data_IF_275024053732
#
_entry.id   IF_275024053732
#
_cell.length_a   1.000
_cell.length_b   1.000
_cell.length_c   1.000
_cell.angle_alpha   90.00
_cell.angle_beta   90.00
_cell.angle_gamma   90.00
#
_symmetry.space_group_name_H-M   'P 1'
#
loop_
_entity.id
_entity.type
_entity.pdbx_description
1 polymer ?
#
# COMPACT_ATOMS: atom_id res chain seq x y z
N UNK A 1 29.15 -13.12 -1.79
CA UNK A 1 28.42 -12.14 -1.90
C UNK A 1 28.31 -12.12 -3.86
N UNK A 2 26.38 -11.80 -3.37
CA UNK A 2 26.15 -12.34 -4.64
C UNK A 2 25.77 -10.57 -5.49
N UNK A 3 25.65 -10.69 -6.35
CA UNK A 3 25.40 -9.34 -7.42
C UNK A 3 24.14 -9.60 -8.46
N UNK A 4 22.93 -8.66 -8.47
CA UNK A 4 21.86 -8.63 -9.52
C UNK A 4 21.78 -7.29 -9.91
N UNK A 5 22.04 -7.21 -11.24
CA UNK A 5 21.62 -6.27 -12.04
C UNK A 5 20.44 -5.80 -12.85
N UNK A 6 19.54 -4.80 -11.93
CA UNK A 6 18.39 -4.68 -13.49
C UNK A 6 18.83 -3.72 -14.33
N UNK A 7 18.39 -3.81 -15.46
CA UNK A 7 19.19 -2.99 -16.67
C UNK A 7 18.01 -2.87 -17.74
N UNK A 8 17.98 -2.17 -18.27
CA UNK A 8 16.74 -1.94 -19.71
C UNK A 8 17.68 -2.14 -21.17
N UNK A 9 18.48 -2.03 -21.44
CA UNK A 9 19.58 -2.40 -22.46
C UNK A 9 20.77 -2.82 -22.43
N UNK A 10 21.36 -3.19 -23.48
CA UNK A 10 23.10 -3.39 -23.47
C UNK A 10 24.04 -2.30 -23.06
N UNK A 11 23.84 -1.40 -22.98
CA UNK A 11 24.28 0.43 -22.57
C UNK A 11 24.50 -0.01 -21.58
N UNK A 12 23.23 -0.05 -20.58
CA UNK A 12 22.99 0.30 -19.24
C UNK A 12 23.67 -0.83 -18.61
N UNK A 13 23.21 -1.96 -18.97
CA UNK A 13 24.13 -3.03 -18.20
C UNK A 13 25.05 -3.59 -18.20
N UNK A 14 25.98 -2.14 -19.69
CA UNK A 14 27.44 -2.46 -19.61
C UNK A 14 28.19 -1.38 -18.57
N UNK A 15 27.81 -0.23 -18.68
CA UNK A 15 27.65 0.87 -17.27
C UNK A 15 27.66 0.50 -15.82
N UNK A 16 26.73 -0.67 -15.63
CA UNK A 16 26.17 -1.18 -14.37
C UNK A 16 27.82 -1.98 -14.50
N UNK A 17 27.54 -3.07 -14.70
CA UNK A 17 29.39 -3.74 -14.83
C UNK A 17 30.13 -3.30 -14.57
N UNK A 18 30.39 -1.95 -15.54
CA UNK A 18 32.03 -1.32 -15.47
C UNK A 18 31.73 -0.75 -13.59
N UNK A 19 30.69 -0.43 -13.75
CA UNK A 19 30.31 0.70 -12.29
C UNK A 19 30.49 -0.33 -10.61
N UNK A 20 30.03 -1.55 -11.14
CA UNK A 20 30.50 -3.14 -10.19
C UNK A 20 31.58 -3.66 -9.96
N UNK A 21 32.19 -3.74 -10.99
CA UNK A 21 33.59 -4.04 -11.16
C UNK A 21 34.97 -2.96 -10.73
N UNK A 22 34.69 -1.33 -10.82
CA UNK A 22 35.49 -0.46 -9.85
C UNK A 22 35.10 -0.72 -8.58
N UNK A 23 33.93 -0.72 -8.19
CA UNK A 23 33.46 -0.97 -6.88
C UNK A 23 34.57 -2.26 -6.13
N UNK A 24 34.04 -3.49 -6.53
CA UNK A 24 35.01 -4.52 -6.37
C UNK A 24 36.40 -4.31 -6.70
N UNK A 25 37.32 -3.40 -7.08
CA UNK A 25 38.46 -2.76 -7.16
C UNK A 25 39.25 -2.39 -6.22
N UNK A 26 38.16 -1.28 -5.71
CA UNK A 26 38.25 -0.19 -5.25
C UNK A 26 38.03 -1.08 -3.35
N UNK A 27 37.40 -1.93 -3.44
CA UNK A 27 36.73 -2.32 -2.26
C UNK A 27 35.51 -0.69 -1.24
N UNK A 28 35.77 -0.11 -1.71
CA UNK A 28 35.04 1.28 -1.13
C UNK A 28 33.69 0.65 -0.74
N UNK A 29 32.98 0.60 0.38
CA UNK A 29 31.25 0.00 0.68
C UNK A 29 30.20 1.25 0.42
N UNK A 30 31.02 2.33 0.21
CA UNK A 30 29.77 3.50 0.00
C UNK A 30 29.49 4.14 -1.44
N UNK A 31 30.44 3.18 -2.69
CA UNK A 31 30.29 2.90 -3.93
C UNK A 31 29.24 2.35 -4.42
N UNK A 32 28.73 1.28 -3.68
CA UNK A 32 27.84 0.25 -3.94
C UNK A 32 26.23 0.88 -3.40
N UNK A 33 25.87 1.98 -2.50
CA UNK A 33 24.95 3.02 -2.21
C UNK A 33 24.66 3.75 -3.00
N UNK A 34 25.84 4.23 -4.70
CA UNK A 34 25.47 4.94 -5.26
C UNK A 34 25.17 4.00 -6.24
N UNK A 35 25.80 2.72 -6.69
CA UNK A 35 25.25 1.70 -7.72
C UNK A 35 23.86 1.57 -7.15
N UNK A 36 22.98 1.34 -6.20
CA UNK A 36 22.07 1.11 -5.71
C UNK A 36 21.02 1.65 -7.06
N UNK A 37 21.43 3.04 -6.90
CA UNK A 37 19.80 4.06 -7.61
C UNK A 37 20.71 3.76 -9.65
N UNK A 38 21.23 3.01 -9.71
CA UNK A 38 21.83 2.23 -11.27
C UNK A 38 21.33 0.98 -11.35
N UNK A 39 20.28 0.41 -11.13
CA UNK A 39 19.92 -0.97 -10.36
C UNK A 39 20.92 -2.33 -10.41
N UNK A 40 22.25 -1.39 -9.72
CA UNK A 40 23.33 -2.34 -9.03
C UNK A 40 22.97 -2.94 -7.65
N UNK A 41 22.62 -4.47 -7.12
CA UNK A 41 22.28 -4.44 -5.69
C UNK A 41 23.40 -5.73 -5.48
N UNK A 42 23.38 -5.29 -4.29
CA UNK A 42 24.66 -6.57 -3.43
C UNK A 42 23.83 -7.27 -2.18
N UNK A 43 23.69 -8.64 -2.22
CA UNK A 43 23.02 -9.53 -1.32
C UNK A 43 24.63 -9.99 -0.86
N UNK A 44 24.97 -9.91 0.87
CA UNK A 44 25.51 -10.69 1.50
C UNK A 44 25.18 -11.77 2.86
N UNK A 45 25.68 -12.76 3.35
CA UNK A 45 25.09 -13.45 4.16
C UNK A 45 24.35 -14.63 4.14
N UNK A 46 23.38 -15.22 5.28
CA UNK A 46 22.28 -16.02 4.69
C UNK A 46 20.95 -15.04 4.64
N UNK A 47 19.75 -15.69 4.02
CA UNK A 47 18.17 -15.07 4.11
C UNK A 47 17.94 -14.77 5.11
N UNK A 48 17.78 -13.48 6.08
CA UNK A 48 16.91 -13.16 7.13
C UNK A 48 15.29 -13.62 6.97
N UNK A 49 14.75 -13.61 8.28
CA UNK A 49 12.91 -13.80 7.94
C UNK A 49 12.86 -12.60 7.18
N UNK A 50 11.51 -12.74 6.23
CA UNK A 50 10.47 -11.84 5.72
C UNK A 50 9.03 -11.40 6.39
N UNK A 51 9.18 -10.20 6.60
CA UNK A 51 8.12 -9.70 7.07
C UNK A 51 7.46 -8.63 5.56
N UNK A 52 5.80 -9.41 5.42
CA UNK A 52 5.43 -8.25 4.52
C UNK A 52 4.32 -7.62 5.15
N UNK A 53 4.69 -6.62 5.10
CA UNK A 53 3.24 -5.04 5.57
C UNK A 53 2.20 -4.51 4.65
N UNK A 54 1.26 -4.32 5.02
CA UNK A 54 0.01 -4.32 3.54
C UNK A 54 -0.27 -2.84 4.80
N UNK A 55 -0.48 -1.99 3.84
CA UNK A 55 -0.92 -0.42 4.08
C UNK A 55 -2.38 -0.73 4.20
N UNK A 56 -2.81 0.79 5.14
CA UNK A 56 -4.01 0.87 4.92
C UNK A 56 -4.26 1.78 4.12
N UNK A 57 -5.87 2.28 4.24
CA UNK A 57 -6.23 3.61 2.80
C UNK A 57 -4.73 4.22 2.64
N UNK A 58 -5.06 4.83 1.58
CA UNK A 58 -4.11 6.27 1.14
C UNK A 58 -2.92 5.94 0.00
N UNK A 59 -2.52 4.68 -0.15
CA UNK A 59 -1.72 4.27 -1.37
C UNK A 59 -2.13 3.91 -2.66
N UNK A 60 -3.64 4.11 -2.92
CA UNK A 60 -4.53 3.59 -4.20
C UNK A 60 -3.95 5.25 -5.31
N UNK A 61 -4.08 4.73 -6.31
CA UNK A 61 -4.05 5.22 -7.57
C UNK A 61 -4.91 4.64 -8.48
N UNK A 62 -4.84 5.65 -10.06
CA UNK A 62 -5.60 5.27 -10.91
C UNK A 62 -4.97 4.33 -11.76
N UNK A 63 -5.04 3.49 -12.17
CA UNK A 63 -4.21 2.50 -13.10
C UNK A 63 -2.90 2.07 -12.24
N UNK A 64 -3.12 1.74 -11.53
CA UNK A 64 -2.25 0.92 -10.35
C UNK A 64 -2.34 -0.67 -10.39
N UNK A 65 -1.00 -1.03 -10.87
CA UNK A 65 -0.51 -2.12 -11.20
C UNK A 65 -0.96 -2.57 -13.00
N UNK A 66 -1.64 -1.91 -13.57
CA UNK A 66 -1.86 -1.46 -14.83
C UNK A 66 -0.58 -2.84 -15.72
N UNK A 67 0.73 -2.22 -15.58
CA UNK A 67 0.94 -2.87 -16.61
C UNK A 67 1.88 -4.32 -16.50
N UNK A 68 1.87 -4.29 -14.98
CA UNK A 68 2.29 -5.75 -14.08
C UNK A 68 1.17 -6.86 -14.66
N UNK A 69 -0.55 -6.30 -14.38
CA UNK A 69 -1.71 -6.54 -15.28
C UNK A 69 -1.98 -7.18 -16.30
N UNK A 70 -1.49 -6.54 -16.99
CA UNK A 70 -1.11 -6.84 -18.83
C UNK A 70 0.08 -7.86 -18.63
N UNK A 71 1.26 -8.03 -18.00
CA UNK A 71 2.26 -8.57 -18.39
C UNK A 71 2.19 -10.18 -17.43
N UNK A 72 1.73 -10.10 -16.29
CA UNK A 72 1.56 -11.02 -15.75
C UNK A 72 0.85 -11.71 -15.49
N UNK A 73 -0.01 -13.12 -15.49
CA UNK A 73 -0.86 -13.68 -15.15
C UNK A 73 -1.17 -13.76 -14.16
N UNK A 74 -0.33 -13.61 -13.24
CA UNK A 74 -0.77 -13.98 -11.53
C UNK A 74 -1.41 -13.08 -10.81
N UNK A 75 -0.96 -11.92 -11.72
CA UNK A 75 -1.38 -10.22 -11.17
C UNK A 75 -3.00 -10.87 -11.68
N UNK A 76 -3.36 -10.53 -13.47
CA UNK A 76 -4.24 -10.68 -13.88
C UNK A 76 -5.53 -11.46 -13.43
N UNK A 77 -5.31 -12.80 -13.00
CA UNK A 77 -6.34 -13.70 -12.44
C UNK A 77 -6.73 -13.03 -10.92
N UNK A 78 -5.55 -12.35 -10.20
CA UNK A 78 -5.73 -11.86 -8.85
C UNK A 78 -7.60 -10.74 -9.49
N UNK A 79 -6.99 -9.77 -10.10
CA UNK A 79 -8.27 -8.88 -10.68
C UNK A 79 -9.36 -9.64 -11.25
N UNK A 80 -9.16 -10.51 -12.12
CA UNK A 80 -10.22 -11.43 -12.66
C UNK A 80 -11.45 -11.93 -10.96
N UNK A 81 -10.63 -12.86 -10.31
CA UNK A 81 -11.15 -13.28 -8.88
C UNK A 81 -11.78 -11.93 -8.48
N UNK A 82 -11.17 -10.99 -7.97
CA UNK A 82 -11.49 -9.53 -7.83
C UNK A 82 -13.12 -9.16 -8.35
N UNK A 83 -12.81 -9.36 -9.73
CA UNK A 83 -13.76 -9.02 -10.69
C UNK A 83 -15.35 -9.97 -10.20
N UNK A 84 -14.83 -11.17 -10.33
CA UNK A 84 -15.93 -12.08 -10.31
C UNK A 84 -16.76 -11.80 -8.82
N UNK A 85 -16.25 -11.41 -7.85
CA UNK A 85 -16.51 -10.91 -5.93
C UNK A 85 -17.83 -10.02 -6.23
N UNK A 86 -16.61 -9.10 -6.46
CA UNK A 86 -17.34 -7.31 -6.64
C UNK A 86 -18.32 -7.48 -7.17
N UNK A 87 -18.62 -7.57 -8.78
CA UNK A 87 -19.94 -7.62 -9.63
C UNK A 87 -21.10 -7.06 -8.92
N UNK A 88 -21.48 -8.43 -8.41
CA UNK A 88 -23.00 -8.21 -7.77
C UNK A 88 -22.87 -7.10 -6.50
N UNK A 89 -21.86 -6.61 -6.72
CA UNK A 89 -21.67 -5.59 -4.82
C UNK A 89 -21.15 -3.90 -5.39
N UNK A 90 -21.26 -3.84 -6.93
CA UNK A 90 -20.90 -2.52 -7.01
C UNK A 90 -21.35 -2.19 -8.69
N UNK A 91 -22.81 -3.83 -8.71
CA UNK A 91 -23.31 -3.19 -10.41
C UNK A 91 -22.20 -3.22 -11.73
N UNK A 92 -21.06 -4.20 -11.67
CA UNK A 92 -20.01 -3.98 -12.29
C UNK A 92 -18.72 -4.54 -11.70
N UNK A 93 -17.89 -5.08 -13.02
CA UNK A 93 -16.08 -5.21 -12.11
C UNK A 93 -15.58 -4.00 -11.66
N UNK A 94 -14.53 -4.41 -10.61
CA UNK A 94 -13.99 -3.43 -9.55
C UNK A 94 -12.89 -3.26 -10.75
N UNK A 95 -12.84 -3.40 -11.83
CA UNK A 95 -11.43 -2.99 -12.98
C UNK A 95 -12.03 -2.20 -13.51
N UNK A 96 -13.34 -1.63 -13.61
CA UNK A 96 -13.61 -0.66 -14.20
C UNK A 96 -13.40 0.88 -13.37
N UNK A 97 -13.07 0.12 -12.17
CA UNK A 97 -13.47 1.42 -11.24
C UNK A 97 -11.45 1.83 -10.97
N UNK A 98 -10.56 0.90 -11.35
CA UNK A 98 -9.13 1.24 -11.04
C UNK A 98 -8.68 1.27 -12.78
N UNK A 99 -9.23 0.78 -13.77
CA UNK A 99 -8.49 1.10 -14.76
C UNK A 99 -9.17 1.75 -15.63
N UNK A 100 -8.67 2.64 -16.11
CA UNK A 100 -9.36 3.97 -17.26
C UNK A 100 -8.23 4.37 -18.02
N UNK A 101 -8.79 4.72 -19.57
CA UNK A 101 -8.07 5.30 -20.49
C UNK A 101 -6.72 6.13 -20.00
N UNK A 102 -5.82 5.68 -20.22
CA UNK A 102 -4.41 6.22 -19.82
C UNK A 102 -4.61 8.00 -20.58
N UNK A 103 -4.83 8.09 -21.58
CA UNK A 103 -4.72 9.54 -22.61
C UNK A 103 -5.72 10.18 -22.24
N UNK A 104 -7.22 9.60 -21.78
CA UNK A 104 -8.49 10.54 -21.10
C UNK A 104 -8.03 11.19 -19.68
N UNK A 105 -7.90 12.08 -19.96
CA UNK A 105 -7.94 13.04 -18.64
C UNK A 105 -9.04 12.96 -17.56
N UNK A 106 -10.23 13.25 -18.27
CA UNK A 106 -11.11 13.34 -17.71
C UNK A 106 -11.99 12.09 -16.80
N UNK A 107 -11.90 11.20 -17.83
CA UNK A 107 -12.06 9.55 -17.13
C UNK A 107 -10.75 9.42 -15.47
N UNK A 108 -9.19 9.63 -15.89
CA UNK A 108 -8.51 9.64 -14.83
C UNK A 108 -9.09 10.59 -13.75
N UNK A 109 -9.51 11.73 -13.89
CA UNK A 109 -10.21 12.96 -13.00
C UNK A 109 -11.25 12.37 -12.32
N UNK A 110 -12.27 11.50 -12.92
CA UNK A 110 -13.42 10.96 -12.55
C UNK A 110 -13.34 9.66 -11.65
N UNK A 111 -12.24 8.96 -12.10
CA UNK A 111 -11.87 7.38 -11.42
C UNK A 111 -10.92 7.60 -10.41
N UNK A 112 -10.05 9.09 -10.39
CA UNK A 112 -9.53 9.58 -8.90
C UNK A 112 -10.27 9.80 -7.89
N UNK A 113 -11.85 10.56 -8.04
CA UNK A 113 -12.80 10.91 -7.32
C UNK A 113 -13.40 9.40 -6.93
N UNK A 114 -13.60 9.13 -7.87
CA UNK A 114 -14.38 7.35 -7.44
C UNK A 114 -13.44 6.72 -6.47
N UNK A 115 -12.33 6.50 -6.64
CA UNK A 115 -11.60 5.84 -5.87
C UNK A 115 -10.99 6.55 -4.39
N UNK A 116 -11.46 7.52 -4.18
CA UNK A 116 -11.68 8.05 -2.94
C UNK A 116 -13.04 7.30 -2.19
N UNK A 117 -14.14 7.23 -2.69
CA UNK A 117 -14.54 6.56 -2.04
C UNK A 117 -14.80 5.13 -1.97
N UNK A 118 -15.02 5.06 0.07
CA UNK A 118 -14.25 4.03 0.87
C UNK A 118 -14.09 2.60 0.41
N UNK A 119 -16.13 2.34 -0.18
CA UNK A 119 -16.34 1.36 -0.59
C UNK A 119 -16.01 0.54 -1.81
N UNK A 120 -15.03 1.98 -2.67
CA UNK A 120 -14.51 0.86 -4.16
C UNK A 120 -12.88 1.40 -3.46
N UNK A 121 -12.23 2.33 -2.58
CA UNK A 121 -10.92 2.00 -2.42
C UNK A 121 -10.35 0.71 -1.50
N UNK A 122 -11.48 0.40 -0.88
CA UNK A 122 -11.06 -0.50 0.36
C UNK A 122 -10.39 -2.24 -0.50
N UNK A 123 -11.46 -2.33 -1.28
CA UNK A 123 -11.52 -3.69 -2.16
C UNK A 123 -10.55 -3.64 -3.42
N UNK A 124 -9.87 -2.11 -4.01
CA UNK A 124 -9.01 -2.17 -4.74
C UNK A 124 -7.58 -2.27 -4.60
N UNK A 125 -7.31 -1.60 -2.75
CA UNK A 125 -6.20 -2.00 -2.50
C UNK A 125 -6.04 -3.29 -1.86
N UNK A 126 -7.11 -4.18 -1.41
CA UNK A 126 -6.54 -5.18 -1.09
C UNK A 126 -6.08 -5.96 -2.34
N UNK A 127 -6.64 -6.12 -3.44
CA UNK A 127 -6.47 -6.73 -4.82
C UNK A 127 -5.55 -6.56 -5.12
N UNK A 128 -4.85 -5.39 -5.04
CA UNK A 128 -3.32 -5.03 -5.38
C UNK A 128 -2.39 -5.80 -4.34
N UNK A 129 -3.08 -5.59 -3.44
CA UNK A 129 -2.13 -5.89 -2.33
C UNK A 129 -1.73 -7.41 -2.43
N UNK A 130 -2.98 -7.93 -2.64
CA UNK A 130 -2.84 -9.55 -2.71
C UNK A 130 -2.25 -9.98 -4.13
N UNK A 131 -2.31 -9.70 -5.35
CA UNK A 131 -1.93 -9.55 -6.58
C UNK A 131 -0.18 -9.22 -6.33
N UNK A 132 0.12 -8.40 -5.54
CA UNK A 132 1.61 -8.27 -5.32
C UNK A 132 2.44 -9.90 -4.61
N UNK A 133 1.28 -9.78 -3.30
CA UNK A 133 1.63 -10.93 -2.71
C UNK A 133 1.87 -12.16 -3.42
N UNK A 134 0.76 -12.56 -3.96
CA UNK A 134 0.92 -13.48 -4.83
C UNK A 134 1.69 -13.87 -5.95
N UNK A 135 2.27 -12.44 -6.40
CA UNK A 135 2.93 -12.60 -7.61
C UNK A 135 4.97 -12.77 -6.53
N UNK A 136 4.81 -12.06 -5.41
CA UNK A 136 5.91 -12.67 -4.90
C UNK A 136 6.10 -14.10 -4.73
N UNK A 137 5.18 -14.90 -4.46
CA UNK A 137 4.88 -15.89 -4.13
C UNK A 137 5.55 -16.84 -5.18
N UNK A 138 4.96 -16.29 -6.48
CA UNK A 138 5.02 -17.31 -8.00
C UNK A 138 7.02 -17.05 -7.90
N UNK A 139 7.12 -15.89 -7.08
CA UNK A 139 8.80 -16.23 -7.84
C UNK A 139 9.71 -16.66 -6.58
N UNK A 140 8.38 -17.52 -5.51
CA UNK A 140 9.17 -18.24 -4.26
C UNK A 140 9.60 -16.99 -3.12
N UNK A 141 8.63 -16.40 -3.07
CA UNK A 141 9.15 -15.41 -1.90
C UNK A 141 8.12 -15.15 -1.31
N UNK A 142 8.10 -16.13 0.01
CA UNK A 142 6.82 -16.21 0.83
C UNK A 142 7.55 -15.32 2.32
N UNK A 143 6.13 -14.86 2.90
CA UNK A 143 6.49 -14.19 3.77
C UNK A 143 6.91 -14.92 5.34
N UNK A 144 7.43 -15.12 6.54
CA UNK A 144 7.15 -15.65 7.47
C UNK A 144 6.41 -14.93 8.46
N UNK A 145 6.52 -13.77 8.18
CA UNK A 145 5.29 -12.72 8.83
C UNK A 145 4.57 -12.13 8.02
N UNK A 146 3.34 -11.86 8.83
CA UNK A 146 2.56 -10.38 7.94
C UNK A 146 2.16 -9.52 9.18
N UNK A 147 1.83 -8.48 8.47
CA UNK A 147 1.39 -7.36 9.59
C UNK A 147 0.35 -6.59 8.60
N UNK A 148 -0.72 -5.90 9.29
CA UNK A 148 -1.35 -5.37 8.05
C UNK A 148 -1.75 -3.73 9.16
N UNK A 149 -2.23 -2.83 8.43
CA UNK A 149 -2.50 -1.57 9.08
C UNK A 149 -3.90 -1.38 8.84
N UNK A 150 -4.73 -1.09 9.58
CA UNK A 150 -5.97 -1.20 9.56
C UNK A 150 -6.29 -1.63 8.22
N UNK A 151 -6.79 -0.90 7.09
CA UNK A 151 -7.36 -1.88 5.87
C UNK A 151 -6.19 -2.94 5.54
N UNK A 152 -5.27 -2.87 5.81
CA UNK A 152 -4.01 -3.58 5.27
C UNK A 152 -4.00 -5.51 5.95
N UNK A 153 -4.87 -4.93 7.36
CA UNK A 153 -4.70 -6.51 8.15
C UNK A 153 -5.91 -7.21 7.28
N UNK A 154 -6.71 -6.67 6.40
CA UNK A 154 -7.13 -8.18 5.31
C UNK A 154 -6.11 -8.42 4.31
N UNK A 155 -5.81 -7.70 3.74
CA UNK A 155 -4.02 -8.13 3.21
C UNK A 155 -3.20 -8.94 4.22
N UNK A 156 -2.78 -9.12 5.11
CA UNK A 156 -2.22 -9.72 5.80
C UNK A 156 -2.83 -10.85 6.28
N UNK A 157 -4.41 -11.24 6.40
CA UNK A 157 -5.27 -12.39 6.56
C UNK A 157 -5.28 -13.70 5.54
N UNK A 158 -5.23 -12.29 4.32
CA UNK A 158 -5.52 -13.44 3.18
C UNK A 158 -4.18 -14.11 2.66
N UNK A 159 -2.63 -13.05 3.30
CA UNK A 159 -1.54 -13.54 2.56
C UNK A 159 -1.04 -14.56 3.68
N UNK A 160 -1.52 -14.53 5.08
CA UNK A 160 -1.62 -15.78 6.18
C UNK A 160 -2.46 -17.26 5.69
N UNK A 161 -2.79 -17.30 5.19
CA UNK A 161 -4.26 -18.39 4.71
C UNK A 161 -5.48 -18.27 5.63
N UNK A 162 -5.31 -17.29 6.60
CA UNK A 162 -6.55 -16.86 7.54
C UNK A 162 -7.28 -17.12 7.00
N UNK A 163 -7.69 -15.92 6.08
CA UNK A 163 -8.86 -15.48 5.36
C UNK A 163 -8.65 -15.85 3.54
N UNK A 164 -10.20 -16.82 3.10
CA UNK A 164 -10.22 -16.55 1.82
C UNK A 164 -9.90 -15.39 1.35
N UNK A 165 -9.20 -15.20 0.29
CA UNK A 165 -9.48 -13.58 -0.92
C UNK A 165 -11.04 -13.25 -1.02
N UNK A 166 -11.82 -14.00 -1.31
CA UNK A 166 -13.22 -13.42 -1.93
C UNK A 166 -13.93 -13.07 -0.77
N UNK A 167 -13.20 -14.11 0.54
CA UNK A 167 -14.21 -13.55 1.96
C UNK A 167 -13.74 -12.36 2.09
N UNK A 168 -12.11 -12.08 2.13
CA UNK A 168 -11.88 -10.71 2.38
C UNK A 168 -12.53 -9.79 1.44
N UNK A 169 -12.62 -9.55 0.50
CA UNK A 169 -13.43 -8.75 -0.57
C UNK A 169 -14.50 -8.38 0.07
N UNK A 170 -15.30 -9.26 0.58
CA UNK A 170 -16.49 -9.04 0.70
C UNK A 170 -16.99 -8.43 1.83
N UNK A 171 -15.57 -8.97 2.65
CA UNK A 171 -16.22 -8.45 3.92
C UNK A 171 -15.31 -6.66 4.22
N UNK A 172 -13.92 -6.51 3.60
CA UNK A 172 -14.61 -4.89 3.33
C UNK A 172 -14.78 -4.36 2.32
N UNK A 173 -15.65 -5.01 1.19
CA UNK A 173 -16.84 -4.35 0.27
C UNK A 173 -18.19 -3.99 2.03
N UNK A 174 -18.34 -4.81 2.98
CA UNK A 174 -19.51 -4.48 3.44
C UNK A 174 -18.67 -3.82 4.41
N UNK A 175 -17.56 -3.54 4.78
CA UNK A 175 -16.92 -2.02 5.62
C UNK A 175 -16.81 -0.99 5.20
N UNK A 176 -16.59 -0.99 3.62
CA UNK A 176 -16.47 0.58 3.01
C UNK A 176 -17.90 0.65 3.11
N UNK A 177 -18.85 0.50 2.37
CA UNK A 177 -19.98 0.51 2.72
C UNK A 177 -20.93 0.84 3.66
N UNK A 178 -20.71 0.14 4.51
CA UNK A 178 -20.88 0.59 6.48
C UNK A 178 -20.27 2.00 6.54
N UNK A 179 -19.11 2.28 6.49
CA UNK A 179 -18.83 3.86 6.93
C UNK A 179 -19.09 5.00 5.64
N UNK A 180 -19.44 4.68 4.29
CA UNK A 180 -20.14 5.23 3.25
C UNK A 180 -21.27 5.82 3.85
N UNK A 181 -22.18 4.53 4.25
CA UNK A 181 -23.94 4.91 4.05
C UNK A 181 -23.99 5.49 5.47
N UNK A 182 -23.35 5.43 6.41
CA UNK A 182 -23.39 6.42 7.83
C UNK A 182 -23.45 7.85 7.65
N UNK A 183 -24.59 8.31 7.31
CA UNK A 183 -24.87 10.13 7.79
C UNK A 183 -24.84 10.33 8.73
N UNK A 184 -24.23 11.52 9.35
CA UNK A 184 -24.44 12.00 11.18
C UNK A 184 -24.07 13.49 10.69
N UNK A 185 -24.51 14.09 11.60
CA UNK A 185 -24.05 15.84 11.74
C UNK A 185 -22.41 16.16 11.47
N UNK A 186 -21.82 15.10 12.08
CA UNK A 186 -20.25 15.11 12.25
C UNK A 186 -19.53 13.87 11.64
N UNK A 187 -19.47 14.05 11.07
CA UNK A 187 -18.55 12.33 10.18
C UNK A 187 -17.09 11.94 11.10
N UNK A 188 -16.93 13.08 11.93
CA UNK A 188 -15.14 12.95 12.36
C UNK A 188 -13.90 13.70 11.31
N UNK A 189 -12.86 13.45 11.98
CA UNK A 189 -11.47 13.90 11.16
C UNK A 189 -10.57 13.46 11.27
N UNK A 190 -9.93 12.86 10.76
CA UNK A 190 -7.85 12.03 11.00
C UNK A 190 -7.46 13.04 10.79
N UNK A 191 -5.60 13.37 11.31
CA UNK A 191 -5.05 13.67 11.31
C UNK A 191 -3.54 13.35 11.34
N UNK A 192 -3.06 13.48 10.24
CA UNK A 192 -1.25 12.66 10.89
C UNK A 192 -0.36 13.45 11.57
N UNK A 193 -0.21 13.33 12.65
CA UNK A 193 1.10 14.23 13.23
C UNK A 193 2.60 13.93 13.88
N UNK A 194 3.44 14.54 13.07
CA UNK A 194 4.66 14.66 13.09
C UNK A 194 5.29 14.74 14.50
N UNK A 195 5.07 14.25 15.64
CA UNK A 195 5.45 14.18 17.25
C UNK A 195 5.59 12.45 17.70
N UNK A 196 6.10 13.16 19.13
CA UNK A 196 6.33 11.77 19.85
C UNK A 196 4.98 11.87 20.64
N UNK A 197 3.87 10.46 20.32
CA UNK A 197 2.80 10.08 20.91
C UNK A 197 2.48 10.35 22.37
N UNK A 198 3.37 10.39 23.10
CA UNK A 198 3.74 10.91 24.49
C UNK A 198 3.12 12.12 24.24
N UNK A 199 3.67 13.35 23.41
CA UNK A 199 3.24 14.56 23.41
C UNK A 199 2.26 15.20 23.29
N UNK A 200 1.73 14.29 22.25
CA UNK A 200 0.46 14.30 21.40
C UNK A 200 -0.68 14.11 22.65
N UNK A 201 -0.69 13.14 23.29
CA UNK A 201 -1.50 12.80 24.19
C UNK A 201 -1.91 14.10 25.27
N UNK A 202 -0.38 14.63 25.75
CA UNK A 202 -0.63 16.24 26.75
C UNK A 202 -1.05 17.19 26.20
N UNK A 203 -1.37 17.10 24.36
CA UNK A 203 -1.75 18.04 24.37
C UNK A 203 -4.11 17.62 23.73
N UNK A 204 -3.89 16.22 23.46
CA UNK A 204 -5.14 15.95 23.49
C UNK A 204 -5.94 16.17 25.10
N UNK A 205 -5.52 15.63 26.32
CA UNK A 205 -5.98 16.04 27.34
C UNK A 205 -6.24 17.57 28.12
N UNK A 206 -5.98 18.51 26.43
CA UNK A 206 -6.07 20.04 26.88
C UNK A 206 -6.98 20.33 25.82
N UNK A 207 -7.78 19.62 24.65
CA UNK A 207 -8.63 19.90 24.01
C UNK A 207 -9.55 19.46 24.27
N UNK A 208 -10.96 20.31 24.59
CA UNK A 208 -12.25 19.62 24.37
C UNK A 208 -13.05 19.30 23.23
N UNK A 209 -13.51 17.81 23.57
CA UNK A 209 -14.31 17.00 22.84
C UNK A 209 -13.97 15.88 22.45
N UNK A 210 -14.59 14.71 21.94
CA UNK A 210 -13.92 13.52 21.52
C UNK A 210 -12.66 13.84 20.07
N UNK A 211 -11.65 13.37 20.65
CA UNK A 211 -9.62 12.87 19.91
C UNK A 211 -9.15 12.19 20.79
N UNK A 212 -8.81 11.86 20.07
CA UNK A 212 -7.99 10.26 20.95
C UNK A 212 -7.04 10.06 19.44
N UNK A 213 -5.43 9.25 19.92
CA UNK A 213 -4.81 8.98 19.15
C UNK A 213 -5.44 7.67 18.66
N UNK A 214 -5.64 7.65 17.33
CA UNK A 214 -6.05 6.39 15.88
C UNK A 214 -4.86 5.46 16.43
N UNK A 215 -3.79 6.13 15.77
CA UNK A 215 -2.52 4.76 15.01
C UNK A 215 -1.28 5.46 15.60
N UNK A 216 -0.50 4.35 15.91
CA UNK A 216 0.98 4.68 16.03
C UNK A 216 1.73 3.79 15.09
N UNK A 217 2.21 5.03 14.10
CA UNK A 217 3.43 4.59 12.80
C UNK A 217 4.48 4.51 13.01
N UNK A 218 4.92 5.58 14.25
CA UNK A 218 6.13 5.28 14.72
C UNK A 218 6.91 5.93 16.09
N UNK A 219 7.67 5.98 16.75
CA UNK A 219 8.32 6.77 17.72
C UNK A 219 7.80 8.50 17.54
N UNK A 220 7.52 8.94 16.55
CA UNK A 220 7.60 10.43 16.42
C UNK A 220 6.37 10.61 14.92
N UNK A 221 5.73 9.42 14.96
CA UNK A 221 4.57 9.81 14.15
C UNK A 221 3.00 8.93 14.74
N UNK A 222 2.01 9.52 14.42
CA UNK A 222 0.68 8.96 14.70
C UNK A 222 -0.30 9.33 13.91
N UNK A 223 -1.43 8.85 14.42
CA UNK A 223 -2.60 9.40 13.65
C UNK A 223 -3.53 10.00 14.83
N UNK A 224 -3.98 11.10 14.58
CA UNK A 224 -5.18 11.25 15.95
C UNK A 224 -6.67 11.54 14.76
N UNK A 225 -7.23 11.23 15.35
CA UNK A 225 -8.95 10.80 15.30
C UNK A 225 -9.95 11.39 16.21
N UNK A 226 -11.32 11.30 15.42
CA UNK A 226 -12.53 12.11 16.42
C UNK A 226 -13.33 13.15 16.05
N UNK A 227 -14.28 13.94 16.61
CA UNK A 227 -14.80 15.07 16.00
C UNK A 227 -14.54 16.24 15.40
N UNK A 228 -14.68 16.36 14.35
CA UNK A 228 -13.84 17.38 13.52
C UNK A 228 -13.62 18.83 13.97
N UNK A 229 -14.03 19.32 15.05
CA UNK A 229 -13.94 20.33 15.57
C UNK A 229 -12.98 20.11 16.83
N UNK A 230 -12.96 19.10 17.00
CA UNK A 230 -11.81 18.84 18.51
C UNK A 230 -10.14 18.27 17.54
N UNK A 231 -10.29 17.54 16.39
CA UNK A 231 -9.31 17.68 15.95
C UNK A 231 -8.67 18.53 15.33
N UNK A 232 -9.53 19.81 14.53
CA UNK A 232 -8.96 20.93 14.56
C UNK A 232 -8.25 21.72 15.43
N UNK A 233 -8.94 21.87 16.80
CA UNK A 233 -7.97 22.24 17.75
C UNK A 233 -6.95 21.52 18.33
N UNK A 234 -6.76 20.41 18.33
CA UNK A 234 -5.83 19.61 18.79
C UNK A 234 -4.10 19.68 17.49
N UNK A 235 -4.74 19.82 16.40
CA UNK A 235 -3.81 20.54 15.44
C UNK A 235 -3.12 22.07 15.52
N UNK A 236 -4.02 22.71 16.23
CA UNK A 236 -3.75 23.98 16.14
C UNK A 236 -3.26 24.54 17.27
N UNK A 237 -2.87 23.88 18.42
CA UNK A 237 -2.49 23.93 19.90
C UNK A 237 -1.21 23.11 19.82
#
# INVERSE_FOLDING_TARGET
MRLAIDYADADDLSQAIEGALKALDTGETGRWRALRNKGVYIGQGSTGKIAFLFTGQGSQYVNMLRELRDADEVVRRTFDEADEVMAPLLDGPLTDRIFVDPDDEAAIADAEQGLKQTAITQPAVLTVDTALARLLGAYGIEPDMVMGHSLGEYGALVAAGALPFGDALTAVAARGRAMTDLSVGDNGRMAAVFAPPSDVEVVLDRVDGYVVVANLNSTKECVIGGATEAVVKAVEA
#
